data_IF_947620931142
#
_entry.id   IF_947620931142
#
_cell.length_a   1.000
_cell.length_b   1.000
_cell.length_c   1.000
_cell.angle_alpha   90.00
_cell.angle_beta   90.00
_cell.angle_gamma   90.00
#
_symmetry.space_group_name_H-M   'P 1'
#
loop_
_entity.id
_entity.type
_entity.pdbx_description
1 polymer ?
#
# COMPACT_ATOMS: atom_id res chain seq x y z
N UNK A 1 0.20 51.31 -19.08
CA UNK A 1 0.34 50.78 -18.63
C UNK A 1 -0.97 49.18 -18.69
N UNK A 2 -0.42 48.44 -18.92
CA UNK A 2 -1.76 47.47 -18.70
C UNK A 2 -0.89 46.55 -18.51
N UNK A 3 -1.22 46.31 -16.84
CA UNK A 3 -0.94 45.05 -16.21
C UNK A 3 -1.75 43.23 -16.12
N UNK A 4 -1.79 42.79 -16.89
CA UNK A 4 -2.54 41.04 -17.03
C UNK A 4 -1.96 40.51 -16.25
N UNK A 5 -2.86 40.88 -14.42
CA UNK A 5 -2.81 39.54 -13.30
C UNK A 5 -3.49 38.26 -13.87
N UNK A 6 -2.80 37.35 -14.27
CA UNK A 6 -3.06 36.31 -14.32
C UNK A 6 -3.32 35.52 -12.90
N UNK A 7 -5.11 35.21 -12.71
CA UNK A 7 -4.88 34.57 -11.09
C UNK A 7 -4.59 33.07 -11.49
N UNK A 8 -4.09 32.44 -10.34
CA UNK A 8 -3.99 30.87 -10.72
C UNK A 8 -4.89 30.58 -10.12
N UNK A 9 -6.00 29.54 -11.04
CA UNK A 9 -7.37 28.68 -10.50
C UNK A 9 -6.71 27.84 -9.15
N UNK A 10 -6.93 27.81 -8.32
CA UNK A 10 -6.77 26.89 -7.23
C UNK A 10 -7.58 26.07 -7.31
N UNK A 11 -7.57 25.07 -8.04
CA UNK A 11 -8.41 24.43 -7.99
C UNK A 11 -8.40 23.22 -6.37
N UNK A 12 -8.93 23.86 -5.90
CA UNK A 12 -9.31 22.66 -4.58
C UNK A 12 -10.34 21.73 -5.13
N UNK A 13 -9.96 20.95 -4.96
CA UNK A 13 -10.43 19.61 -4.92
C UNK A 13 -11.56 19.37 -3.73
N UNK A 14 -12.33 19.10 -4.16
CA UNK A 14 -14.03 18.85 -3.31
C UNK A 14 -13.70 17.34 -2.59
N UNK A 15 -13.64 18.41 -1.34
CA UNK A 15 -13.23 17.35 -0.06
C UNK A 15 -14.16 16.55 0.48
N UNK A 16 -14.96 15.32 0.06
CA UNK A 16 -15.81 15.08 0.20
C UNK A 16 -15.25 14.29 1.68
N UNK A 17 -16.30 14.35 2.79
CA UNK A 17 -16.44 13.70 4.36
C UNK A 17 -16.39 12.28 3.90
N UNK A 18 -15.63 11.54 4.08
CA UNK A 18 -15.60 10.01 4.80
C UNK A 18 -16.74 9.26 5.74
N UNK A 19 -17.71 8.59 4.61
CA UNK A 19 -18.70 8.38 5.65
C UNK A 19 -18.11 6.77 6.60
N UNK A 20 -17.77 6.94 7.95
CA UNK A 20 -17.06 5.91 8.30
C UNK A 20 -18.65 4.89 8.94
N UNK A 21 -18.07 3.59 8.85
CA UNK A 21 -19.13 2.62 9.19
C UNK A 21 -18.14 1.44 9.96
N UNK A 22 -18.11 0.86 10.91
CA UNK A 22 -17.67 -0.26 11.62
C UNK A 22 -18.45 -1.26 11.85
N UNK A 23 -17.97 -2.24 11.59
CA UNK A 23 -18.27 -3.51 11.67
C UNK A 23 -17.51 -4.76 11.70
N UNK A 24 -17.96 -5.61 12.73
CA UNK A 24 -16.92 -6.63 13.07
C UNK A 24 -16.98 -7.42 12.04
N UNK A 25 -15.68 -7.97 12.38
CA UNK A 25 -15.37 -9.34 11.11
C UNK A 25 -16.21 -10.24 11.73
N UNK A 26 -16.78 -11.08 10.56
CA UNK A 26 -17.76 -12.72 10.71
C UNK A 26 -16.30 -13.40 11.04
N UNK A 27 -16.34 -14.26 12.48
CA UNK A 27 -15.43 -15.30 12.94
C UNK A 27 -15.52 -16.06 11.89
N UNK A 28 -16.64 -16.87 11.71
CA UNK A 28 -16.76 -18.14 11.12
C UNK A 28 -16.84 -18.20 9.18
N UNK A 29 -16.50 -16.72 8.74
CA UNK A 29 -15.89 -17.15 7.81
C UNK A 29 -14.62 -16.37 7.72
N UNK A 30 -13.63 -16.12 8.54
CA UNK A 30 -12.31 -16.24 8.67
C UNK A 30 -11.93 -17.31 8.41
N UNK A 31 -11.32 -18.12 7.31
CA UNK A 31 -10.23 -18.71 6.97
C UNK A 31 -8.72 -18.20 7.22
N UNK A 32 -7.98 -19.23 8.18
CA UNK A 32 -6.79 -19.27 8.55
C UNK A 32 -5.92 -19.47 7.38
N UNK A 33 -5.10 -19.12 6.79
CA UNK A 33 -4.16 -19.62 5.74
C UNK A 33 -3.44 -20.62 6.63
N UNK A 34 -3.34 -21.46 5.98
CA UNK A 34 -2.11 -22.36 6.45
C UNK A 34 -2.20 -23.56 7.67
N UNK A 35 -3.77 -23.43 7.80
CA UNK A 35 -3.98 -24.80 8.63
C UNK A 35 -4.44 -26.18 7.38
N UNK A 36 -3.59 -27.39 7.71
CA UNK A 36 -3.95 -28.36 6.65
C UNK A 36 -5.68 -28.46 6.95
N UNK A 37 -6.53 -28.14 5.81
CA UNK A 37 -8.11 -28.90 5.71
C UNK A 37 -7.00 -30.41 4.38
N UNK A 38 -7.76 -31.23 4.27
CA UNK A 38 -7.84 -32.53 4.27
C UNK A 38 -7.24 -32.43 2.30
N UNK A 39 -5.60 -32.24 2.44
CA UNK A 39 -5.52 -32.28 0.92
C UNK A 39 -4.55 -30.42 0.70
N UNK A 40 -4.67 -29.47 1.51
CA UNK A 40 -4.05 -28.82 0.90
C UNK A 40 -2.87 -28.62 2.25
N UNK A 41 -1.86 -28.82 1.61
CA UNK A 41 -0.51 -28.43 3.08
C UNK A 41 0.09 -27.30 3.60
N UNK A 42 -0.35 -26.36 4.71
CA UNK A 42 0.29 -25.14 4.72
C UNK A 42 1.44 -24.79 4.33
N UNK A 43 2.56 -25.84 4.79
CA UNK A 43 3.91 -26.22 3.60
C UNK A 43 4.54 -25.58 2.47
N UNK A 44 3.77 -25.71 1.33
CA UNK A 44 3.58 -24.75 0.33
C UNK A 44 3.61 -23.04 0.12
N UNK A 45 2.40 -22.88 1.56
CA UNK A 45 2.20 -21.59 1.57
C UNK A 45 3.50 -20.95 2.72
N UNK A 46 3.73 -21.62 3.43
CA UNK A 46 4.94 -20.67 4.33
C UNK A 46 6.41 -21.03 3.85
N UNK A 47 6.19 -22.20 2.81
CA UNK A 47 7.83 -22.17 2.03
C UNK A 47 8.19 -20.72 0.82
N UNK A 48 7.06 -20.65 0.11
CA UNK A 48 7.02 -19.65 -0.50
C UNK A 48 6.26 -18.43 -0.28
N UNK A 49 5.90 -18.04 0.73
CA UNK A 49 5.28 -16.73 1.53
C UNK A 49 5.82 -15.72 2.51
N UNK A 50 6.21 -14.25 1.93
CA UNK A 50 7.19 -13.72 2.39
C UNK A 50 6.37 -12.40 2.78
N UNK A 51 6.51 -11.86 3.79
CA UNK A 51 6.07 -10.54 3.72
C UNK A 51 7.10 -9.52 4.14
N UNK A 52 6.66 -7.89 3.83
CA UNK A 52 7.34 -7.45 4.32
C UNK A 52 6.65 -5.51 4.54
N UNK A 53 7.36 -4.91 5.45
CA UNK A 53 6.56 -3.49 5.94
C UNK A 53 7.93 -2.83 5.31
N UNK A 54 7.65 -1.89 4.68
CA UNK A 54 8.59 -0.77 4.04
C UNK A 54 8.18 0.53 4.82
N UNK A 55 8.87 1.19 5.12
CA UNK A 55 9.01 2.90 5.44
C UNK A 55 9.42 3.76 3.95
N UNK A 56 8.23 4.42 3.39
CA UNK A 56 8.80 5.16 2.44
C UNK A 56 9.40 6.37 2.92
N UNK A 57 9.28 6.93 4.08
CA UNK A 57 9.40 8.27 4.17
C UNK A 57 8.30 9.02 3.84
N UNK A 58 8.07 10.54 4.52
CA UNK A 58 7.34 11.66 3.79
C UNK A 58 7.06 11.51 2.16
N UNK A 59 5.91 11.47 2.24
CA UNK A 59 5.02 11.54 0.61
C UNK A 59 4.18 12.48 0.33
N UNK A 60 4.06 12.72 -0.69
CA UNK A 60 2.49 13.30 -1.33
C UNK A 60 2.36 13.27 -2.88
N UNK A 61 1.60 13.25 -3.48
CA UNK A 61 1.53 13.14 -4.79
C UNK A 61 1.72 11.81 -5.66
N UNK A 62 2.39 12.29 -6.77
CA UNK A 62 2.40 10.36 -7.38
C UNK A 62 3.88 9.99 -7.22
N UNK A 63 4.09 8.56 -7.21
CA UNK A 63 5.38 8.18 -7.08
C UNK A 63 5.61 6.69 -7.44
N UNK A 64 6.57 6.26 -8.35
CA UNK A 64 6.76 4.95 -8.76
C UNK A 64 8.06 4.87 -7.44
N UNK A 65 7.69 3.77 -7.13
CA UNK A 65 8.80 3.52 -5.64
C UNK A 65 9.15 1.79 -5.92
N UNK A 66 10.24 1.62 -5.90
CA UNK A 66 11.24 0.30 -6.30
C UNK A 66 11.69 -0.23 -5.15
N UNK A 67 10.88 -1.25 -4.73
CA UNK A 67 11.92 -2.10 -3.68
C UNK A 67 12.83 -2.79 -4.36
N UNK A 68 13.88 -3.30 -4.09
CA UNK A 68 14.74 -4.19 -4.19
C UNK A 68 14.72 -5.43 -3.30
N UNK A 69 14.42 -6.70 -3.87
CA UNK A 69 14.26 -7.38 -3.22
C UNK A 69 15.06 -8.79 -4.03
N UNK A 70 15.89 -9.44 -3.76
CA UNK A 70 16.28 -10.75 -4.86
C UNK A 70 15.77 -12.16 -4.62
N UNK A 71 14.80 -12.09 -4.02
CA UNK A 71 13.83 -13.05 -4.16
C UNK A 71 12.59 -13.06 -5.34
N UNK A 72 12.35 -11.83 -5.30
CA UNK A 72 11.47 -11.54 -6.17
C UNK A 72 11.72 -12.36 -7.66
N UNK A 73 10.79 -12.74 -8.34
CA UNK A 73 11.21 -13.17 -10.07
C UNK A 73 9.41 -12.81 -10.66
N UNK A 74 9.57 -12.51 -11.84
CA UNK A 74 8.48 -12.51 -12.81
C UNK A 74 7.42 -12.85 -12.62
N UNK A 75 7.76 -13.73 -12.35
CA UNK A 75 6.38 -15.42 -12.22
C UNK A 75 5.65 -14.91 -10.04
N UNK A 76 6.72 -13.74 -9.36
CA UNK A 76 5.70 -13.65 -8.00
C UNK A 76 4.56 -13.26 -7.74
N UNK A 77 4.05 -13.59 -7.13
CA UNK A 77 2.20 -13.19 -6.77
C UNK A 77 2.64 -11.68 -5.26
N UNK A 78 2.15 -10.71 -6.07
CA UNK A 78 2.69 -9.79 -5.23
C UNK A 78 1.65 -8.87 -5.38
N UNK A 79 1.44 -8.98 -3.39
CA UNK A 79 -0.02 -7.89 -3.18
C UNK A 79 0.16 -7.00 -2.64
N UNK A 80 -0.10 -5.59 -2.51
CA UNK A 80 0.34 -4.32 -2.26
C UNK A 80 -0.77 -3.60 -1.26
N UNK A 81 -0.09 -3.61 -0.03
CA UNK A 81 -1.43 -2.39 0.72
C UNK A 81 -0.55 -1.00 1.01
N UNK A 82 -1.24 0.22 1.17
CA UNK A 82 -0.40 1.07 1.61
C UNK A 82 -1.66 1.96 2.43
N UNK A 83 -0.59 2.68 3.30
CA UNK A 83 -1.39 3.95 4.39
C UNK A 83 -0.60 4.98 4.91
N UNK A 84 -0.71 5.38 5.77
CA UNK A 84 -0.26 6.06 6.50
C UNK A 84 0.10 5.72 7.88
N UNK A 85 1.73 5.81 8.14
CA UNK A 85 1.91 5.15 9.01
C UNK A 85 2.19 5.65 10.57
N UNK A 86 2.32 4.80 11.32
CA UNK A 86 1.99 5.29 12.96
C UNK A 86 3.22 5.20 13.59
N UNK A 87 3.70 6.15 13.79
CA UNK A 87 5.12 6.40 14.72
C UNK A 87 4.91 5.54 16.28
N UNK A 88 6.43 5.31 15.92
CA UNK A 88 7.71 5.45 15.85
C UNK A 88 7.91 4.89 14.58
N UNK A 89 7.33 3.72 14.43
CA UNK A 89 7.58 3.29 12.99
C UNK A 89 7.03 1.74 12.62
N UNK A 90 7.16 0.72 11.28
CA UNK A 90 6.32 0.21 10.69
C UNK A 90 6.08 -0.92 11.82
N UNK A 91 5.98 -1.34 12.77
CA UNK A 91 5.51 -1.92 13.68
C UNK A 91 4.43 -1.47 14.53
N UNK A 92 4.33 -0.16 14.51
CA UNK A 92 2.83 0.52 15.02
C UNK A 92 1.91 0.62 14.30
N UNK A 93 2.08 -0.38 13.18
CA UNK A 93 0.68 0.17 12.12
C UNK A 93 0.79 0.74 11.15
N UNK A 94 -0.37 1.11 10.54
CA UNK A 94 -1.05 2.30 9.82
C UNK A 94 -2.33 2.76 10.43
N UNK A 95 -2.41 4.19 10.00
CA UNK A 95 -4.01 4.37 10.35
C UNK A 95 -4.32 5.10 9.03
N UNK A 96 -6.07 5.21 9.26
CA UNK A 96 -6.91 6.13 8.31
C UNK A 96 -6.92 7.52 8.92
N UNK A 97 -6.06 8.50 7.57
CA UNK A 97 -5.69 10.01 7.83
C UNK A 97 -7.23 10.27 6.89
N UNK A 98 -6.82 11.99 7.28
CA UNK A 98 -7.70 12.69 6.00
C UNK A 98 -7.41 12.70 4.44
N UNK A 99 -6.09 12.08 4.21
CA UNK A 99 -5.66 11.38 2.94
C UNK A 99 -5.98 10.82 2.14
N UNK A 100 -6.42 10.61 0.96
CA UNK A 100 -6.35 9.27 -0.02
C UNK A 100 -5.37 8.71 -0.35
N UNK A 101 -5.38 7.52 -0.28
CA UNK A 101 -3.94 6.88 -0.97
C UNK A 101 -4.53 5.72 -2.00
N UNK A 102 -4.39 5.47 -2.99
CA UNK A 102 -4.22 4.27 -4.04
C UNK A 102 -3.01 4.07 -4.94
N UNK A 103 -3.32 2.44 -4.88
CA UNK A 103 -2.15 2.20 -5.41
C UNK A 103 -2.70 1.66 -7.19
N UNK A 104 -1.79 2.42 -8.34
CA UNK A 104 -1.95 2.09 -9.12
C UNK A 104 -2.01 0.60 -10.41
N UNK A 105 -0.39 0.31 -9.94
CA UNK A 105 0.34 -0.60 -10.58
C UNK A 105 0.87 -1.49 -9.35
N UNK A 106 1.25 -2.92 -9.74
CA UNK A 106 2.63 -3.67 -8.63
C UNK A 106 2.81 -4.24 -9.93
N UNK A 107 4.03 -4.09 -10.06
CA UNK A 107 4.86 -4.69 -11.08
C UNK A 107 6.04 -5.61 -10.83
N UNK A 108 6.17 -6.79 -10.72
CA UNK A 108 7.38 -7.86 -10.06
C UNK A 108 8.43 -8.12 -11.50
N UNK A 109 9.47 -7.76 -11.13
CA UNK A 109 10.35 -8.67 -12.00
C UNK A 109 11.83 -8.88 -11.27
N UNK A 110 13.00 -9.41 -12.17
CA UNK A 110 13.98 -10.12 -11.59
C UNK A 110 14.69 -9.26 -10.07
N UNK A 111 14.14 -9.39 -9.47
CA UNK A 111 15.56 -8.68 -7.70
C UNK A 111 14.39 -7.54 -7.49
N UNK A 112 13.13 -7.38 -8.24
CA UNK A 112 12.56 -5.84 -7.76
C UNK A 112 11.04 -5.92 -8.19
N UNK A 113 10.43 -5.34 -7.17
CA UNK A 113 9.08 -4.81 -7.01
C UNK A 113 8.65 -3.49 -7.25
N UNK A 114 8.24 -3.06 -8.50
CA UNK A 114 7.84 -1.26 -8.83
C UNK A 114 6.17 -1.23 -8.76
N UNK A 115 6.16 -0.49 -7.79
CA UNK A 115 4.73 -0.05 -7.70
C UNK A 115 4.52 2.03 -7.79
N UNK A 116 3.48 1.87 -8.50
CA UNK A 116 2.77 3.32 -8.64
C UNK A 116 1.56 3.39 -7.63
N UNK A 117 1.93 4.85 -6.57
CA UNK A 117 1.45 4.74 -5.52
C UNK A 117 0.63 6.43 -6.52
N UNK A 118 -0.36 7.29 -5.48
CA UNK A 118 -0.41 8.26 -5.21
C UNK A 118 -1.10 8.28 -3.97
N UNK A 119 -1.34 9.93 -3.09
CA UNK A 119 -0.99 9.98 -1.71
C UNK A 119 -1.74 11.18 -1.99
N UNK A 120 -3.36 11.80 -1.68
CA UNK A 120 -3.69 13.02 -2.76
C UNK A 120 -3.82 13.95 -1.55
N UNK A 121 -2.90 14.48 -0.99
CA UNK A 121 -2.37 15.28 0.28
C UNK A 121 -1.67 16.47 -0.29
N UNK A 122 -2.07 17.37 0.67
CA UNK A 122 -1.15 18.98 0.10
C UNK A 122 0.11 19.19 0.47
N UNK A 123 0.42 18.29 1.52
CA UNK A 123 2.06 18.10 2.21
C UNK A 123 2.34 16.82 2.47
N UNK A 124 3.87 16.25 2.53
CA UNK A 124 4.30 15.17 2.53
C UNK A 124 3.78 14.38 3.89
N UNK A 125 2.94 13.25 3.89
CA UNK A 125 2.81 12.64 5.02
C UNK A 125 3.80 10.99 5.03
N UNK A 126 3.86 10.70 5.91
CA UNK A 126 4.92 8.93 6.25
C UNK A 126 3.74 7.85 5.57
N UNK A 127 4.53 7.44 4.57
CA UNK A 127 3.66 6.00 3.58
C UNK A 127 4.50 4.48 4.11
N UNK A 128 3.14 3.93 4.80
CA UNK A 128 4.13 2.43 5.00
C UNK A 128 3.46 1.71 3.47
N UNK A 129 3.79 0.97 3.44
CA UNK A 129 4.13 -0.33 2.43
C UNK A 129 3.85 -1.36 2.64
N UNK A 130 2.87 -2.62 2.81
CA UNK A 130 2.78 -4.14 3.06
C UNK A 130 3.13 -4.85 1.57
N UNK A 131 4.54 -5.56 1.68
CA UNK A 131 4.15 -6.22 0.75
C UNK A 131 4.10 -7.84 1.09
N UNK A 132 3.10 -8.47 0.42
CA UNK A 132 2.80 -10.23 0.40
C UNK A 132 3.15 -10.20 -0.73
N UNK A 133 4.01 -11.64 -0.87
CA UNK A 133 5.12 -12.12 -1.89
C UNK A 133 4.35 -13.72 -1.85
N UNK A 134 4.11 -14.19 -2.71
CA UNK A 134 4.42 -15.69 -2.84
C UNK A 134 5.00 -15.74 -4.17
N UNK A 135 6.08 -17.10 -4.24
CA UNK A 135 6.69 -17.07 -4.90
C UNK A 135 6.43 -18.76 -5.63
N UNK A 136 5.32 -19.09 -6.95
CA UNK A 136 4.51 -20.38 -6.91
C UNK A 136 6.04 -20.89 -7.26
#
# INVERSE_FOLDING_TARGET
MSSTTEFPASTSMPQFPAAQENQEANLEEVGQLGMSQEGASAAAFFGNGYRYRHDWGFKNGQHILTLNWGLITPNSLVFVAIGEGVPPGPAAGKFIGAARYTVHNVAPSNGVIKIWVNIEWGSPIRLYVDYFVFNP
#
